data_IF_957032466217
#
_entry.id   IF_957032466217
#
_cell.length_a   1.000
_cell.length_b   1.000
_cell.length_c   1.000
_cell.angle_alpha   90.00
_cell.angle_beta   90.00
_cell.angle_gamma   90.00
#
_symmetry.space_group_name_H-M   'P 1'
#
loop_
_entity.id
_entity.type
_entity.pdbx_description
1 polymer ?
#
# COMPACT_ATOMS: atom_id res chain seq x y z
N UNK A 1 11.54 -52.35 44.74
CA UNK A 1 11.70 -51.51 45.64
C UNK A 1 12.87 -50.31 45.83
N UNK A 2 12.02 -48.94 45.81
CA UNK A 2 10.97 -48.37 46.82
C UNK A 2 10.80 -46.62 46.88
N UNK A 3 9.29 -46.76 45.90
CA UNK A 3 9.11 -45.29 46.95
C UNK A 3 9.98 -43.75 46.56
N UNK A 4 8.49 -42.94 45.76
CA UNK A 4 8.23 -41.63 45.39
C UNK A 4 8.26 -40.54 46.99
N UNK A 5 8.75 -39.38 46.29
CA UNK A 5 7.79 -38.25 47.00
C UNK A 5 8.33 -37.05 45.84
N UNK A 6 6.90 -36.64 45.03
CA UNK A 6 5.91 -36.11 45.64
C UNK A 6 5.66 -34.62 45.65
N UNK A 7 5.48 -33.57 44.86
CA UNK A 7 5.08 -32.39 45.07
C UNK A 7 3.82 -32.37 43.67
N UNK A 8 2.41 -31.98 44.63
CA UNK A 8 0.95 -31.91 43.57
C UNK A 8 1.16 -30.55 42.68
N UNK A 9 0.44 -30.92 41.86
CA UNK A 9 -0.32 -29.90 41.14
C UNK A 9 -1.64 -30.19 40.44
N UNK A 10 -2.48 -29.86 40.95
CA UNK A 10 -3.77 -29.89 40.86
C UNK A 10 -4.57 -30.32 39.20
N UNK A 11 -5.53 -31.23 39.49
CA UNK A 11 -6.32 -31.18 38.40
C UNK A 11 -6.96 -29.84 38.09
N UNK A 12 -7.73 -29.67 36.96
CA UNK A 12 -9.41 -29.64 36.29
C UNK A 12 -8.97 -28.92 35.09
N UNK A 13 -10.31 -29.43 33.96
CA UNK A 13 -10.56 -30.43 32.99
C UNK A 13 -10.87 -29.09 31.85
N UNK A 14 -11.09 -30.22 30.73
CA UNK A 14 -11.89 -29.89 29.71
C UNK A 14 -12.94 -28.55 29.54
N UNK A 15 -13.28 -27.79 29.18
CA UNK A 15 -14.75 -27.11 28.95
C UNK A 15 -14.42 -25.87 28.04
N UNK A 16 -15.24 -25.80 26.80
CA UNK A 16 -15.79 -25.07 25.40
C UNK A 16 -15.91 -23.95 26.54
N UNK A 17 -15.56 -22.48 25.90
CA UNK A 17 -16.21 -21.62 25.54
C UNK A 17 -15.86 -20.50 24.30
N UNK A 18 -16.20 -20.72 23.39
CA UNK A 18 -16.46 -19.90 22.27
C UNK A 18 -17.19 -18.47 22.87
N UNK A 19 -16.72 -17.45 22.17
CA UNK A 19 -17.47 -16.19 22.76
C UNK A 19 -17.60 -15.25 24.07
N UNK A 20 -16.71 -14.30 23.47
CA UNK A 20 -16.16 -13.22 23.97
C UNK A 20 -14.90 -12.39 24.05
N UNK A 21 -13.95 -12.58 23.11
CA UNK A 21 -13.21 -12.08 22.74
C UNK A 21 -12.87 -11.15 21.06
N UNK A 22 -14.16 -10.98 21.12
CA UNK A 22 -14.26 -9.68 20.30
C UNK A 22 -15.13 -8.37 21.22
N UNK A 23 -14.21 -7.87 21.14
CA UNK A 23 -14.86 -6.19 21.61
C UNK A 23 -13.89 -5.55 22.54
N UNK A 24 -12.69 -5.41 22.02
CA UNK A 24 -11.76 -4.37 22.39
C UNK A 24 -10.55 -4.03 21.62
N UNK A 25 -11.18 -3.37 20.43
CA UNK A 25 -10.06 -2.15 19.09
C UNK A 25 -11.31 -1.51 18.89
N UNK A 26 -11.94 -0.89 19.63
CA UNK A 26 -13.29 0.41 19.41
C UNK A 26 -12.17 1.58 19.63
N UNK A 27 -11.38 2.28 19.21
CA UNK A 27 -11.06 3.37 19.61
C UNK A 27 -9.47 3.70 19.48
N UNK A 28 -9.49 4.35 17.98
CA UNK A 28 -9.16 5.52 17.81
C UNK A 28 -9.09 5.75 15.98
N UNK A 29 -10.14 6.23 15.94
CA UNK A 29 -10.55 6.59 14.51
C UNK A 29 -10.49 8.16 14.63
N UNK A 30 -9.60 8.78 14.92
CA UNK A 30 -9.07 10.11 14.74
C UNK A 30 -9.37 10.74 13.34
N UNK A 31 -10.55 11.33 13.36
CA UNK A 31 -10.83 12.94 12.43
C UNK A 31 -9.95 12.87 11.46
N UNK A 32 -10.07 13.12 10.21
CA UNK A 32 -10.19 14.43 9.36
C UNK A 32 -10.58 13.67 7.87
N UNK A 33 -11.81 13.71 7.58
CA UNK A 33 -12.51 13.12 6.37
C UNK A 33 -13.63 13.70 6.45
N UNK A 34 -13.67 15.46 6.40
CA UNK A 34 -15.10 16.30 5.92
C UNK A 34 -14.56 17.37 5.74
N UNK A 35 -14.22 17.84 4.46
CA UNK A 35 -14.41 19.37 4.06
C UNK A 35 -13.90 19.06 2.22
N UNK A 36 -14.91 18.85 1.41
CA UNK A 36 -14.74 19.03 0.23
C UNK A 36 -16.36 19.05 -0.65
N UNK A 37 -17.46 18.59 0.13
CA UNK A 37 -18.84 18.91 -0.78
C UNK A 37 -19.45 19.27 0.15
N UNK A 38 -19.70 20.13 0.27
CA UNK A 38 -21.01 21.49 0.53
C UNK A 38 -20.71 22.71 0.24
N UNK A 39 -20.59 22.70 -0.49
CA UNK A 39 -20.59 24.12 -1.27
C UNK A 39 -21.31 24.97 -2.39
N UNK A 40 -22.57 24.40 -2.40
CA UNK A 40 -23.85 24.63 -3.75
C UNK A 40 -25.07 24.14 -2.49
N UNK A 41 -25.45 25.71 -1.83
CA UNK A 41 -26.80 26.23 -1.66
C UNK A 41 -27.08 27.09 -0.34
N UNK A 42 -26.87 28.16 -0.78
CA UNK A 42 -27.22 29.47 -0.16
C UNK A 42 -26.94 30.86 -0.78
N UNK A 43 -27.51 31.30 -1.70
CA UNK A 43 -27.36 32.16 -2.69
C UNK A 43 -28.85 33.27 -1.34
N UNK A 44 -28.37 33.94 -0.52
CA UNK A 44 -29.17 34.97 -0.32
C UNK A 44 -28.75 35.98 1.09
N UNK A 45 -28.26 37.23 0.99
CA UNK A 45 -28.44 38.53 1.89
C UNK A 45 -26.92 38.02 3.09
N UNK A 46 -25.56 38.65 1.92
CA UNK A 46 -24.97 39.79 2.81
C UNK A 46 -24.19 40.52 2.03
N UNK A 47 -24.77 41.52 1.86
CA UNK A 47 -23.49 42.68 1.08
C UNK A 47 -22.43 42.79 1.93
N UNK A 48 -21.33 42.53 1.55
CA UNK A 48 -20.01 43.21 3.02
C UNK A 48 -19.25 42.83 1.90
N UNK A 49 -18.15 43.79 1.53
CA UNK A 49 -16.98 44.13 0.96
C UNK A 49 -16.06 42.89 1.23
N UNK A 50 -15.62 41.39 0.59
CA UNK A 50 -14.28 40.99 0.45
C UNK A 50 -14.27 41.11 -1.06
N UNK A 51 -12.94 42.12 -1.45
CA UNK A 51 -11.84 42.04 -2.30
C UNK A 51 -11.75 40.78 -2.72
N UNK A 52 -11.53 39.94 -4.30
CA UNK A 52 -10.86 38.90 -4.34
C UNK A 52 -9.99 38.49 -4.08
N UNK A 53 -9.87 37.28 -3.22
CA UNK A 53 -9.11 36.67 -3.02
C UNK A 53 -8.67 36.00 -4.21
N UNK A 54 -7.46 36.44 -4.35
CA UNK A 54 -6.46 35.76 -5.12
C UNK A 54 -6.48 34.69 -4.41
N UNK A 55 -7.27 33.61 -5.38
CA UNK A 55 -6.85 32.11 -5.00
C UNK A 55 -5.28 31.58 -5.64
N UNK A 56 -4.60 32.04 -4.59
CA UNK A 56 -3.36 31.74 -4.94
C UNK A 56 -3.34 30.08 -5.18
N UNK A 57 -3.53 29.28 -5.82
CA UNK A 57 -3.30 28.14 -5.57
C UNK A 57 -2.02 28.21 -5.60
N UNK A 58 -1.11 27.36 -4.20
CA UNK A 58 0.01 27.74 -4.04
C UNK A 58 0.01 26.04 -5.00
N UNK A 59 0.49 26.25 -6.19
CA UNK A 59 0.54 25.28 -7.31
C UNK A 59 2.52 25.38 -7.08
N UNK A 60 2.51 24.01 -6.57
CA UNK A 60 4.29 23.37 -6.02
C UNK A 60 5.08 24.15 -7.68
N UNK A 61 6.35 24.99 -7.08
CA UNK A 61 7.11 24.91 -8.36
C UNK A 61 7.36 23.46 -9.29
N UNK A 62 8.10 23.24 -10.08
CA UNK A 62 8.29 22.43 -11.03
C UNK A 62 9.20 21.53 -9.84
N UNK A 63 10.18 22.23 -9.43
CA UNK A 63 11.25 21.88 -8.25
C UNK A 63 10.64 21.36 -7.35
N UNK A 64 9.95 21.57 -6.62
CA UNK A 64 8.97 20.96 -5.50
C UNK A 64 7.94 19.69 -5.73
N UNK A 65 7.53 20.18 -7.19
CA UNK A 65 6.40 19.07 -7.29
C UNK A 65 7.78 17.91 -7.69
N UNK A 66 9.16 18.08 -8.30
CA UNK A 66 9.89 16.88 -8.86
C UNK A 66 9.76 16.38 -7.22
N UNK A 67 10.63 16.96 -6.38
CA UNK A 67 11.18 16.47 -5.55
C UNK A 67 9.77 15.39 -4.35
N UNK A 68 8.61 16.31 -4.44
CA UNK A 68 7.51 15.26 -3.64
C UNK A 68 7.28 14.05 -4.65
N UNK A 69 7.00 14.36 -5.62
CA UNK A 69 6.75 13.06 -6.48
C UNK A 69 7.78 11.85 -6.37
N UNK A 70 9.26 11.99 -6.57
CA UNK A 70 10.40 11.51 -6.22
C UNK A 70 10.05 10.47 -4.72
N UNK A 71 10.20 11.64 -3.86
CA UNK A 71 9.58 11.33 -2.53
C UNK A 71 8.88 10.14 -2.00
N UNK A 72 7.48 10.25 -3.18
CA UNK A 72 6.48 9.79 -2.65
C UNK A 72 6.71 8.29 -3.02
N UNK A 73 7.89 8.38 -4.61
CA UNK A 73 8.23 6.95 -5.14
C UNK A 73 9.12 6.66 -4.18
N UNK A 74 10.22 7.09 -3.74
CA UNK A 74 10.88 6.38 -2.52
C UNK A 74 10.65 5.62 -1.26
N UNK A 75 9.53 6.10 -1.22
CA UNK A 75 8.29 5.73 0.57
C UNK A 75 7.30 4.09 -0.20
N UNK A 76 6.82 4.57 -1.21
CA UNK A 76 6.55 3.36 -2.25
C UNK A 76 7.51 2.36 -2.46
N UNK A 77 8.06 2.59 -2.89
CA UNK A 77 8.99 1.60 -3.60
C UNK A 77 9.51 0.47 -1.98
N UNK A 78 9.88 1.55 -1.64
CA UNK A 78 10.15 0.41 0.17
C UNK A 78 8.98 0.00 0.99
N UNK A 79 7.70 0.30 0.84
CA UNK A 79 6.90 -0.40 0.97
C UNK A 79 6.41 -1.70 0.10
N UNK A 80 6.64 -1.81 -1.50
CA UNK A 80 6.76 -2.88 -2.25
C UNK A 80 8.08 -4.02 -2.11
N UNK A 81 9.00 -3.65 -1.44
CA UNK A 81 10.18 -4.19 -1.17
C UNK A 81 10.02 -4.98 0.13
N UNK A 82 9.28 -4.32 1.03
CA UNK A 82 8.81 -4.84 2.14
C UNK A 82 7.38 -5.97 1.31
N UNK A 83 6.62 -5.29 1.25
CA UNK A 83 5.71 -6.75 1.13
C UNK A 83 6.26 -7.44 -0.03
N UNK A 84 7.23 -7.25 -0.88
CA UNK A 84 7.71 -8.67 -1.52
C UNK A 84 8.52 -9.69 -0.67
N UNK A 85 9.19 -9.02 0.43
CA UNK A 85 10.28 -9.77 1.11
C UNK A 85 9.15 -10.43 2.06
N UNK A 86 7.48 -9.98 2.74
CA UNK A 86 7.16 -10.97 3.01
C UNK A 86 6.26 -11.85 2.42
N UNK A 87 6.40 -11.74 0.96
CA UNK A 87 5.23 -12.81 0.05
C UNK A 87 5.87 -13.62 -0.48
N UNK A 88 7.29 -13.41 -0.99
CA UNK A 88 8.21 -13.78 -1.46
C UNK A 88 8.65 -15.84 -0.96
N UNK A 89 8.82 -15.53 0.38
CA UNK A 89 9.09 -16.69 1.00
C UNK A 89 7.76 -17.82 1.01
N UNK A 90 6.97 -17.19 1.01
CA UNK A 90 5.68 -18.32 0.93
C UNK A 90 5.76 -18.86 -0.74
N UNK A 91 5.84 -18.16 -1.61
CA UNK A 91 5.84 -19.04 -3.41
C UNK A 91 7.30 -18.93 -3.64
N UNK A 92 8.51 -19.77 -2.93
CA UNK A 92 9.65 -20.06 -3.51
C UNK A 92 10.01 -21.12 -2.96
N UNK A 93 9.16 -21.67 -1.50
CA UNK A 93 9.59 -22.93 -0.76
C UNK A 93 9.38 -24.15 -1.66
N UNK A 94 10.08 -25.01 -1.56
CA UNK A 94 9.40 -26.22 -1.74
C UNK A 94 8.68 -26.89 -2.05
N UNK A 95 7.59 -27.45 -2.83
CA UNK A 95 6.28 -28.05 -3.16
C UNK A 95 5.47 -27.15 -2.90
N UNK A 96 5.66 -25.50 -3.08
CA UNK A 96 4.38 -24.23 -3.35
C UNK A 96 3.72 -24.31 -4.14
N UNK A 97 2.39 -24.33 -4.15
CA UNK A 97 1.47 -24.62 -5.30
C UNK A 97 0.51 -23.46 -5.27
N UNK A 98 0.27 -22.44 -6.55
CA UNK A 98 -0.56 -21.22 -6.35
C UNK A 98 -2.04 -21.85 -6.04
N UNK A 99 -2.38 -23.45 -5.90
CA UNK A 99 -3.52 -24.07 -5.40
C UNK A 99 -4.08 -23.68 -3.58
N UNK A 100 -2.33 -23.45 -3.42
CA UNK A 100 -2.59 -23.59 -1.65
C UNK A 100 -3.23 -22.44 -1.23
N UNK A 101 -3.82 -22.79 0.00
CA UNK A 101 -4.71 -22.17 0.90
C UNK A 101 -3.65 -20.62 1.34
N UNK A 102 -2.46 -21.11 2.03
CA UNK A 102 -1.23 -20.23 1.97
C UNK A 102 -0.75 -19.16 1.20
N UNK A 103 -0.49 -19.79 0.08
CA UNK A 103 -0.15 -18.83 -1.55
C UNK A 103 -1.27 -18.08 -1.91
N UNK A 104 -1.96 -18.68 -1.97
CA UNK A 104 -3.34 -17.97 -2.33
C UNK A 104 -3.56 -16.62 -1.22
N UNK A 105 -3.86 -16.96 -0.21
CA UNK A 105 -3.71 -15.56 0.99
C UNK A 105 -2.62 -14.70 1.16
N UNK A 106 -1.39 -15.43 0.89
CA UNK A 106 -0.74 -14.07 0.78
C UNK A 106 -0.54 -13.33 -0.50
N UNK A 107 -0.55 -14.16 -1.36
CA UNK A 107 -0.44 -13.23 -2.94
C UNK A 107 -1.87 -12.16 -2.66
N UNK A 108 -3.17 -12.86 -2.39
CA UNK A 108 -4.03 -11.64 -2.22
C UNK A 108 -3.64 -10.33 -1.35
N UNK A 109 -2.72 -10.80 -0.13
CA UNK A 109 -2.33 -9.51 0.64
C UNK A 109 -1.34 -8.82 -0.18
N UNK A 110 -0.34 -9.55 -1.06
CA UNK A 110 0.90 -8.71 -1.96
C UNK A 110 -0.18 -8.01 -2.63
N UNK A 111 -0.98 -8.64 -3.56
CA UNK A 111 -1.97 -7.49 -4.49
C UNK A 111 -2.69 -6.27 -4.26
N UNK A 112 -2.86 -6.53 -3.06
CA UNK A 112 -3.95 -5.29 -2.01
C UNK A 112 -2.31 -4.52 -1.92
N UNK A 113 -1.54 -5.23 -1.58
CA UNK A 113 -0.45 -3.86 -1.15
C UNK A 113 0.05 -3.11 -2.47
N UNK A 114 -0.11 -3.91 -3.61
CA UNK A 114 0.89 -3.55 -4.79
C UNK A 114 -0.11 -2.18 -5.55
N UNK A 115 -1.68 -2.70 -5.32
CA UNK A 115 -2.87 -1.76 -5.70
C UNK A 115 -2.82 -0.37 -4.39
N UNK A 116 -2.41 -1.22 -3.61
CA UNK A 116 -2.41 0.21 -2.76
C UNK A 116 -1.77 1.59 -2.71
N UNK A 117 -0.58 0.93 -3.43
CA UNK A 117 1.27 1.34 -3.63
C UNK A 117 0.63 2.23 -5.07
N UNK A 118 0.40 1.56 -5.89
CA UNK A 118 -0.18 2.11 -7.34
C UNK A 118 -0.89 3.44 -7.22
N UNK A 119 -2.18 3.19 -6.44
CA UNK A 119 -3.33 4.25 -6.28
C UNK A 119 -2.41 5.36 -5.53
N UNK A 120 -1.40 4.95 -4.36
CA UNK A 120 -0.70 6.32 -3.52
C UNK A 120 0.21 6.93 -4.93
N UNK A 121 1.20 6.10 -5.56
CA UNK A 121 1.70 6.90 -6.68
C UNK A 121 1.09 7.79 -7.56
N UNK A 122 0.18 7.46 -8.18
CA UNK A 122 -0.83 8.47 -9.11
C UNK A 122 -1.45 9.41 -8.06
N UNK A 123 -2.14 9.43 -7.12
CA UNK A 123 -2.88 10.22 -6.30
C UNK A 123 -1.30 11.55 -5.80
N UNK A 124 -0.07 11.45 -5.83
CA UNK A 124 1.13 11.83 -4.90
C UNK A 124 1.99 12.57 -6.35
N UNK A 125 1.25 12.63 -7.90
CA UNK A 125 1.91 12.90 -8.57
C UNK A 125 1.05 14.66 -8.74
N UNK A 126 2.14 15.50 -8.64
CA UNK A 126 1.32 16.64 -8.39
C UNK A 126 1.55 17.70 -9.59
N UNK A 127 0.22 18.17 -10.03
CA UNK A 127 0.29 19.27 -10.89
C UNK A 127 1.70 19.87 -11.30
N UNK A 128 1.77 20.06 -12.66
CA UNK A 128 3.86 20.48 -12.44
C UNK A 128 4.48 19.66 -12.19
N UNK A 129 4.76 18.12 -11.96
CA UNK A 129 5.79 17.42 -12.32
C UNK A 129 6.73 17.27 -13.33
N UNK A 130 8.12 17.35 -13.29
CA UNK A 130 8.14 17.63 -14.83
C UNK A 130 7.95 15.91 -15.70
N UNK A 131 7.92 16.22 -16.97
CA UNK A 131 7.21 14.94 -17.90
C UNK A 131 8.05 13.79 -17.87
N UNK A 132 9.19 13.91 -17.75
CA UNK A 132 10.00 12.81 -17.72
C UNK A 132 9.84 11.64 -16.28
N UNK A 133 9.78 12.58 -14.68
CA UNK A 133 9.48 11.84 -13.92
C UNK A 133 8.31 11.51 -13.90
N UNK A 134 7.36 12.24 -13.84
CA UNK A 134 5.51 11.70 -13.89
C UNK A 134 5.68 10.41 -15.24
N UNK A 135 6.47 10.42 -16.36
CA UNK A 135 6.34 9.35 -16.97
C UNK A 135 6.70 8.01 -16.74
N UNK A 136 7.83 8.04 -15.61
CA UNK A 136 9.03 7.10 -15.18
C UNK A 136 7.99 6.16 -13.89
N UNK A 137 7.38 7.26 -13.11
CA UNK A 137 6.83 6.73 -11.74
C UNK A 137 5.72 5.98 -12.62
N UNK A 138 4.58 6.25 -13.54
CA UNK A 138 3.56 5.64 -14.12
C UNK A 138 3.97 4.64 -15.16
N UNK A 139 5.40 4.39 -15.73
CA UNK A 139 5.83 3.09 -15.93
C UNK A 139 5.67 2.42 -15.18
N UNK A 140 6.73 2.65 -13.77
CA UNK A 140 6.91 1.72 -12.47
C UNK A 140 5.47 1.10 -12.15
N UNK A 141 4.28 2.22 -11.74
CA UNK A 141 3.25 1.84 -11.20
C UNK A 141 2.81 0.90 -12.30
N UNK A 142 2.88 0.66 -13.87
CA UNK A 142 1.75 0.00 -14.74
C UNK A 142 2.73 -1.59 -14.25
N UNK A 143 4.10 -1.33 -14.58
CA UNK A 143 5.27 -2.76 -14.17
C UNK A 143 4.47 -3.70 -12.78
N UNK A 144 4.25 -2.41 -11.58
CA UNK A 144 3.44 -3.18 -10.65
C UNK A 144 2.31 -4.18 -10.67
N UNK A 145 0.98 -3.15 -11.59
CA UNK A 145 -0.06 -3.90 -11.70
C UNK A 145 -0.05 -4.69 -12.73
N UNK A 146 0.83 -5.02 -13.50
CA UNK A 146 1.37 -6.57 -14.72
C UNK A 146 1.83 -7.41 -13.88
N UNK A 147 2.49 -7.24 -13.22
CA UNK A 147 3.03 -8.01 -12.20
C UNK A 147 2.21 -8.71 -11.41
N UNK A 148 1.36 -7.71 -10.17
CA UNK A 148 0.03 -8.02 -9.95
C UNK A 148 -0.86 -9.11 -10.17
N UNK A 149 -1.42 -8.53 -11.63
CA UNK A 149 -1.97 -9.47 -12.75
C UNK A 149 -1.29 -10.70 -13.15
N UNK A 150 -0.48 -11.02 -13.45
CA UNK A 150 0.21 -12.40 -13.65
C UNK A 150 0.32 -13.39 -12.67
N UNK A 151 -0.15 -12.60 -11.16
CA UNK A 151 -0.53 -13.78 -10.30
C UNK A 151 -1.45 -15.02 -10.81
N UNK A 152 -0.78 -16.30 -10.13
CA UNK A 152 -1.53 -17.72 -10.46
C UNK A 152 -1.82 -17.43 -12.00
N UNK A 153 -1.45 -17.05 -12.96
CA UNK A 153 -2.08 -17.24 -14.50
C UNK A 153 -0.74 -17.00 -15.21
N UNK A 154 -0.04 -16.38 -15.03
CA UNK A 154 1.47 -16.56 -15.88
C UNK A 154 2.25 -17.25 -15.78
N UNK A 155 3.14 -17.91 -16.65
CA UNK A 155 4.17 -18.87 -16.48
C UNK A 155 5.35 -18.05 -15.45
N UNK A 156 6.18 -18.98 -14.50
CA UNK A 156 7.08 -18.14 -14.53
C UNK A 156 8.42 -17.58 -15.03
N UNK A 157 8.62 -18.22 -16.24
CA UNK A 157 9.43 -17.16 -17.34
C UNK A 157 8.57 -15.34 -17.46
N UNK A 158 7.71 -15.54 -17.58
CA UNK A 158 6.56 -14.56 -17.53
C UNK A 158 6.72 -13.17 -16.48
N UNK A 159 6.58 -14.15 -15.37
CA UNK A 159 6.75 -13.29 -13.62
C UNK A 159 7.81 -13.08 -13.95
N UNK A 160 9.45 -13.94 -14.16
CA UNK A 160 10.55 -13.39 -14.18
C UNK A 160 10.73 -11.97 -15.10
N UNK A 161 10.28 -12.18 -16.16
CA UNK A 161 10.03 -11.17 -16.61
C UNK A 161 9.27 -9.57 -16.58
N UNK A 162 8.35 -9.90 -15.59
CA UNK A 162 7.59 -9.09 -15.28
C UNK A 162 8.24 -8.11 -13.93
N UNK A 163 9.25 -9.19 -13.57
CA UNK A 163 10.01 -8.82 -12.31
C UNK A 163 11.26 -7.83 -12.84
N UNK A 164 11.96 -8.18 -13.78
CA UNK A 164 12.56 -7.02 -14.77
C UNK A 164 11.83 -6.09 -15.12
N UNK A 165 10.96 -6.25 -15.47
CA UNK A 165 10.60 -4.60 -16.10
C UNK A 165 9.98 -3.74 -14.81
N UNK A 166 9.66 -4.33 -13.62
CA UNK A 166 10.04 -3.25 -12.33
C UNK A 166 10.93 -2.54 -11.79
N UNK A 167 12.09 -3.74 -12.24
CA UNK A 167 13.58 -2.90 -11.80
C UNK A 167 14.17 -1.89 -13.40
N UNK A 168 13.50 -2.53 -13.79
CA UNK A 168 14.03 -1.38 -15.54
C UNK A 168 13.36 -0.13 -15.13
N UNK A 169 11.83 0.12 -15.08
CA UNK A 169 11.15 0.83 -14.54
C UNK A 169 11.46 1.80 -12.98
N UNK A 170 12.10 1.14 -12.14
CA UNK A 170 12.51 1.49 -10.71
C UNK A 170 13.83 2.37 -11.36
N UNK A 171 14.97 1.59 -12.18
CA UNK A 171 16.13 2.55 -12.99
C UNK A 171 15.72 3.61 -13.08
N UNK A 172 14.48 3.82 -14.31
CA UNK A 172 13.90 4.85 -14.92
C UNK A 172 13.60 6.06 -13.92
N UNK A 173 12.89 5.74 -12.92
CA UNK A 173 12.50 6.46 -11.96
C UNK A 173 13.62 7.52 -11.16
N UNK A 174 15.00 6.26 -10.86
CA UNK A 174 15.95 7.15 -9.95
C UNK A 174 17.08 7.89 -11.16
N UNK A 175 16.82 7.57 -12.17
CA UNK A 175 17.90 8.35 -13.48
C UNK A 175 16.63 9.63 -13.70
N UNK A 176 15.19 9.97 -13.53
CA UNK A 176 14.88 10.83 -13.67
C UNK A 176 14.63 11.88 -12.43
N UNK A 177 14.77 11.23 -11.07
CA UNK A 177 14.96 12.09 -10.00
C UNK A 177 16.49 11.84 -9.29
N UNK A 178 17.63 11.99 -10.23
CA UNK A 178 18.54 12.53 -9.90
C UNK A 178 18.98 13.97 -10.91
#
# INVERSE_FOLDING_TARGET
>A
MGRSRGVTRDETPYGSQHRHWLLLSAGLLVLVVVSALAGWVMSGLITAQHRPEVNVSHTLTEEQARDQACNAYRVASRQWEQAYAEWLPVVSGPHWQWGDRAVKAATNRFTQAESAIAAQLESLIPPNTPTNVAQAIRSYTGALLEYSAGHGAASDPEMDGQENQIDDAAESVAAACD
#
